data_IF_234769775340
#
_entry.id   IF_234769775340
#
_cell.length_a   1.000
_cell.length_b   1.000
_cell.length_c   1.000
_cell.angle_alpha   90.00
_cell.angle_beta   90.00
_cell.angle_gamma   90.00
#
_symmetry.space_group_name_H-M   'P 1'
#
loop_
_entity.id
_entity.type
_entity.pdbx_description
1 polymer ?
#
# COMPACT_ATOMS: atom_id res chain seq x y z
N UNK A 1 -3.53 19.23 -11.59
CA UNK A 1 -2.10 18.84 -11.14
C UNK A 1 -1.58 18.28 -12.53
N UNK A 2 -0.24 18.83 -13.50
CA UNK A 2 0.43 17.92 -14.39
C UNK A 2 0.29 16.16 -14.04
N UNK A 3 -0.48 15.50 -14.40
CA UNK A 3 -0.50 13.84 -14.66
C UNK A 3 1.18 13.43 -14.32
N UNK A 4 2.11 13.98 -14.62
CA UNK A 4 3.91 13.48 -14.45
C UNK A 4 4.09 13.79 -12.89
N UNK A 5 4.16 14.87 -12.79
CA UNK A 5 4.50 15.48 -11.03
C UNK A 5 3.13 14.78 -10.19
N UNK A 6 2.15 13.90 -10.50
CA UNK A 6 1.32 13.31 -9.70
C UNK A 6 1.72 11.81 -9.84
N UNK A 7 2.30 11.00 -10.86
CA UNK A 7 2.67 9.88 -10.85
C UNK A 7 4.13 9.49 -9.96
N UNK A 8 4.63 10.86 -10.13
CA UNK A 8 6.28 10.78 -9.03
C UNK A 8 6.04 10.89 -7.74
N UNK A 9 5.09 11.90 -7.51
CA UNK A 9 4.49 12.07 -5.64
C UNK A 9 4.48 10.36 -5.45
N UNK A 10 3.54 9.79 -6.04
CA UNK A 10 2.81 8.66 -5.78
C UNK A 10 3.63 7.48 -5.43
N UNK A 11 5.09 7.84 -6.57
CA UNK A 11 5.76 6.74 -6.72
C UNK A 11 6.59 6.92 -5.66
N UNK A 12 7.46 8.14 -5.23
CA UNK A 12 8.36 7.98 -3.84
C UNK A 12 7.46 7.83 -2.55
N UNK A 13 6.22 8.07 -2.34
CA UNK A 13 5.43 8.09 -1.29
C UNK A 13 5.03 6.25 -0.91
N UNK A 14 5.09 5.45 -2.40
CA UNK A 14 4.83 4.40 -1.98
C UNK A 14 6.59 3.98 -1.53
N UNK A 15 7.50 3.89 -2.19
CA UNK A 15 8.86 3.65 -1.98
C UNK A 15 9.10 3.82 -0.42
N UNK A 16 8.77 5.57 0.16
CA UNK A 16 8.93 5.92 1.34
C UNK A 16 7.90 4.86 2.57
N UNK A 17 6.81 4.40 1.92
CA UNK A 17 5.81 3.82 2.47
C UNK A 17 6.61 2.04 2.44
N UNK A 18 6.99 1.45 1.56
CA UNK A 18 8.09 0.09 1.87
C UNK A 18 9.18 0.06 1.91
N UNK A 19 10.01 1.12 2.42
CA UNK A 19 11.27 1.14 3.38
C UNK A 19 10.57 1.62 5.16
N UNK A 20 9.20 2.31 5.34
CA UNK A 20 9.11 1.95 6.39
C UNK A 20 8.41 0.71 6.90
N UNK A 21 7.96 0.00 5.96
CA UNK A 21 7.07 -1.18 6.27
C UNK A 21 8.27 -2.32 6.87
N UNK A 22 9.23 -2.79 6.01
CA UNK A 22 10.48 -3.02 5.87
C UNK A 22 11.16 -2.49 7.33
N UNK A 23 11.27 -1.70 8.17
CA UNK A 23 11.86 -1.18 8.90
C UNK A 23 11.18 -1.51 9.97
N UNK A 24 9.78 -1.58 10.13
CA UNK A 24 8.73 -1.88 11.24
C UNK A 24 8.80 -3.39 11.24
N UNK A 25 9.09 -4.00 9.97
CA UNK A 25 9.26 -5.89 10.24
C UNK A 25 10.43 -5.99 11.00
N UNK A 26 11.80 -5.35 10.29
CA UNK A 26 12.48 -5.72 11.29
C UNK A 26 12.66 -5.41 12.74
N UNK A 27 11.86 -4.80 13.12
CA UNK A 27 11.81 -3.94 14.53
C UNK A 27 11.20 -5.30 15.37
N UNK A 28 10.03 -6.31 14.48
CA UNK A 28 9.08 -6.68 15.00
C UNK A 28 7.38 -6.34 15.63
N UNK A 29 7.21 -4.79 15.05
CA UNK A 29 6.63 -3.81 15.01
C UNK A 29 5.18 -4.33 14.45
N UNK A 30 4.13 -3.63 14.81
CA UNK A 30 2.77 -3.70 14.19
C UNK A 30 2.86 -3.18 12.60
N UNK A 31 2.94 -3.97 11.68
CA UNK A 31 3.13 -3.42 10.37
C UNK A 31 2.04 -2.13 10.42
N UNK A 32 1.85 -1.18 9.64
CA UNK A 32 1.75 -0.46 9.00
C UNK A 32 2.11 0.91 8.07
N UNK A 33 1.27 0.97 7.01
CA UNK A 33 1.91 1.57 5.62
C UNK A 33 1.86 2.87 5.27
N UNK A 34 1.61 4.00 6.81
CA UNK A 34 1.70 5.20 6.92
C UNK A 34 -0.02 5.92 6.82
N UNK A 35 0.36 6.90 7.48
CA UNK A 35 -0.82 7.97 7.81
C UNK A 35 -1.04 8.41 5.88
N UNK A 36 0.09 8.78 5.51
CA UNK A 36 0.33 9.46 4.40
C UNK A 36 -0.38 8.97 3.21
N UNK A 37 0.16 7.62 3.21
CA UNK A 37 -0.30 6.64 2.26
C UNK A 37 -1.75 6.13 2.48
N UNK A 38 -2.27 6.16 3.32
CA UNK A 38 -3.38 5.58 4.08
C UNK A 38 -4.45 6.75 3.32
N UNK A 39 -4.06 7.96 3.65
CA UNK A 39 -4.98 9.08 3.23
C UNK A 39 -4.94 9.18 1.34
N UNK A 40 -3.91 8.89 0.86
CA UNK A 40 -3.91 8.98 -0.27
C UNK A 40 -4.68 8.00 -1.34
N UNK A 41 -4.40 6.59 -0.77
CA UNK A 41 -5.62 5.87 -1.05
C UNK A 41 -7.24 6.06 -0.87
N UNK A 42 -7.59 6.63 0.65
CA UNK A 42 -8.96 6.84 0.53
C UNK A 42 -9.12 7.84 -0.67
N UNK A 43 -8.43 8.83 -0.88
CA UNK A 43 -8.66 9.87 -1.88
C UNK A 43 -9.18 8.92 -3.74
N UNK A 44 -7.76 8.54 -3.40
CA UNK A 44 -7.89 7.86 -5.02
C UNK A 44 -9.31 6.70 -5.08
N UNK A 45 -9.81 5.89 -3.83
CA UNK A 45 -10.47 5.44 -3.64
C UNK A 45 -12.29 6.38 -4.28
N UNK A 46 -12.11 7.45 -3.42
CA UNK A 46 -13.45 8.39 -3.63
C UNK A 46 -13.55 8.57 -4.80
N UNK A 47 -12.54 9.29 -5.80
CA UNK A 47 -12.35 9.73 -7.32
C UNK A 47 -12.27 8.32 -7.77
N UNK A 48 -13.13 7.64 -7.95
CA UNK A 48 -12.93 6.48 -9.21
C UNK A 48 -11.61 6.00 -9.17
N UNK A 49 -10.64 6.34 -9.00
CA UNK A 49 -9.07 5.89 -9.69
C UNK A 49 -8.73 4.51 -9.15
N UNK A 50 -8.13 4.11 -10.13
CA UNK A 50 -7.70 2.63 -9.85
C UNK A 50 -6.53 2.78 -8.84
N UNK A 51 -7.27 1.77 -7.78
CA UNK A 51 -6.22 2.03 -6.03
C UNK A 51 -5.11 0.99 -6.31
N UNK A 52 -5.56 -0.63 -7.46
CA UNK A 52 -5.08 -1.90 -7.35
C UNK A 52 -3.59 -1.28 -7.73
N UNK A 53 -3.40 -0.38 -8.70
CA UNK A 53 -1.91 -0.61 -9.48
C UNK A 53 -0.78 0.16 -8.23
N UNK A 54 -1.19 1.20 -7.58
CA UNK A 54 -0.49 1.76 -6.58
C UNK A 54 0.06 0.65 -5.01
N UNK A 55 -1.56 -0.10 -4.48
CA UNK A 55 -0.53 -1.24 -4.07
C UNK A 55 0.09 -2.31 -4.86
N UNK A 56 -0.06 -2.68 -5.81
CA UNK A 56 0.76 -3.44 -6.56
C UNK A 56 2.44 -2.64 -6.49
N UNK A 57 2.30 -1.41 -6.86
CA UNK A 57 4.17 -0.81 -6.69
C UNK A 57 4.25 -1.06 -5.36
N UNK A 58 3.65 -1.04 -4.36
CA UNK A 58 3.48 -0.75 -2.81
C UNK A 58 4.49 -2.16 -2.57
N UNK A 59 3.66 -3.50 -3.21
CA UNK A 59 4.86 -5.01 -3.05
C UNK A 59 5.78 -5.12 -3.46
N UNK A 60 5.56 -4.58 -4.73
CA UNK A 60 7.04 -4.29 -5.86
C UNK A 60 8.45 -3.80 -4.79
N UNK A 61 8.21 -2.67 -4.99
CA UNK A 61 8.92 -1.74 -3.91
C UNK A 61 9.41 -2.75 -2.39
N UNK A 62 8.63 -3.28 -1.76
CA UNK A 62 9.14 -4.05 -0.70
C UNK A 62 9.90 -5.36 -1.22
N UNK A 63 9.26 -5.55 -2.41
CA UNK A 63 10.13 -7.38 -2.61
C UNK A 63 11.60 -6.51 -3.11
N UNK A 64 12.20 -5.69 -3.94
CA UNK A 64 12.54 -4.90 -4.84
C UNK A 64 13.79 -4.50 -3.45
N UNK A 65 13.18 -4.10 -2.20
CA UNK A 65 14.05 -2.94 -1.45
C UNK A 65 14.37 -4.42 0.01
N UNK A 66 14.51 -5.79 -0.42
CA UNK A 66 14.42 -6.63 0.48
C UNK A 66 14.86 -8.22 -0.51
N UNK A 67 16.01 -7.55 -1.60
CA UNK A 67 16.09 -9.48 -1.95
C UNK A 67 16.68 -10.06 -0.75
N UNK A 68 16.49 -10.90 -0.92
CA UNK A 68 16.70 -12.34 0.02
C UNK A 68 16.26 -12.42 1.44
N UNK A 69 15.67 -11.33 1.45
CA UNK A 69 15.39 -10.91 3.07
C UNK A 69 14.11 -11.24 3.46
N UNK A 70 13.49 -11.02 2.92
CA UNK A 70 11.63 -11.24 3.15
C UNK A 70 11.24 -12.40 2.78
N UNK A 71 11.24 -13.25 2.98
CA UNK A 71 10.06 -14.50 2.80
C UNK A 71 9.21 -14.23 3.70
N UNK A 72 9.17 -13.21 4.49
CA UNK A 72 7.92 -13.30 5.49
C UNK A 72 7.17 -12.55 5.63
N UNK A 73 7.70 -11.52 4.59
CA UNK A 73 6.28 -10.56 4.46
C UNK A 73 5.15 -10.67 3.75
N UNK A 74 3.66 -11.44 4.40
CA UNK A 74 3.02 -11.92 3.10
C UNK A 74 2.62 -10.90 2.61
N UNK A 75 1.26 -11.49 1.54
CA UNK A 75 0.22 -10.45 0.86
C UNK A 75 -0.49 -9.83 2.20
N UNK A 76 -1.19 -10.85 2.76
CA UNK A 76 -2.00 -10.48 3.65
C UNK A 76 -1.02 -9.85 4.66
N UNK A 77 0.00 -9.36 5.20
CA UNK A 77 0.99 -8.86 6.00
C UNK A 77 0.80 -7.03 5.57
N UNK A 78 1.22 -7.28 4.56
CA UNK A 78 1.01 -5.72 3.66
C UNK A 78 -0.74 -5.53 3.19
N UNK A 79 -1.57 -6.20 3.12
CA UNK A 79 -3.01 -5.78 2.84
C UNK A 79 -3.46 -5.50 4.36
N UNK A 80 -3.40 -5.92 5.33
CA UNK A 80 -3.14 -6.01 6.53
C UNK A 80 -2.71 -4.73 7.31
N UNK A 81 -1.28 -4.03 6.46
CA UNK A 81 -1.00 -2.77 7.20
C UNK A 81 -1.12 -1.53 6.08
N UNK A 82 -2.26 -2.05 4.94
CA UNK A 82 -3.09 -1.14 4.29
C UNK A 82 -4.31 -0.71 4.86
N UNK A 83 -4.58 -1.72 5.23
CA UNK A 83 -5.84 -1.63 6.28
C UNK A 83 -5.85 -0.91 7.28
N UNK A 84 -4.89 -1.24 8.06
CA UNK A 84 -4.72 0.23 8.98
C UNK A 84 -4.46 0.93 9.00
N UNK A 85 -3.73 1.80 7.49
CA UNK A 85 -3.25 2.56 7.50
C UNK A 85 -4.66 3.58 6.72
N UNK A 86 -5.56 2.82 5.88
CA UNK A 86 -6.85 3.14 5.36
C UNK A 86 -8.18 3.55 7.23
N UNK A 87 -7.56 3.28 8.13
CA UNK A 87 -8.66 3.49 9.32
C UNK A 87 -9.06 4.62 9.58
N UNK A 88 -8.97 5.81 8.50
CA UNK A 88 -9.42 7.08 8.51
C UNK A 88 -10.78 6.86 7.75
N UNK A 89 -10.81 6.14 6.48
CA UNK A 89 -12.27 5.47 6.41
C UNK A 89 -12.76 5.31 6.69
N UNK A 90 -14.82 5.35 6.81
CA UNK A 90 -15.54 4.60 6.87
C UNK A 90 -15.93 3.28 6.86
N UNK A 91 -15.44 2.04 7.89
CA UNK A 91 -15.55 0.81 7.89
C UNK A 91 -15.97 0.06 6.74
N UNK A 92 -16.81 0.23 6.15
CA UNK A 92 -17.47 -0.51 5.31
C UNK A 92 -16.82 0.07 3.70
N UNK A 93 -16.25 1.06 3.50
CA UNK A 93 -15.31 1.35 2.94
C UNK A 93 -14.21 0.85 2.34
N UNK A 94 -13.11 0.83 3.96
CA UNK A 94 -12.27 0.46 3.75
C UNK A 94 -12.58 -0.93 3.44
N UNK A 95 -13.49 -1.73 4.27
CA UNK A 95 -13.56 -3.32 3.58
C UNK A 95 -13.66 -3.70 2.36
N UNK A 96 -14.59 -3.10 1.40
CA UNK A 96 -14.81 -2.92 0.43
C UNK A 96 -13.42 -2.66 -0.69
N UNK A 97 -12.57 -1.52 -0.21
CA UNK A 97 -11.39 -1.46 -0.65
C UNK A 97 -10.71 -2.45 -0.56
N UNK A 98 -10.16 -3.08 0.62
CA UNK A 98 -9.28 -4.39 0.42
C UNK A 98 -10.18 -5.41 -0.19
N UNK A 99 -11.30 -5.95 -0.18
CA UNK A 99 -11.76 -6.46 -1.26
C UNK A 99 -11.58 -6.51 -2.58
N UNK A 100 -11.91 -5.57 -3.01
CA UNK A 100 -11.28 -5.41 -4.59
C UNK A 100 -9.67 -5.33 -4.32
N UNK A 101 -8.53 -4.79 -3.78
CA UNK A 101 -7.25 -5.16 -3.78
C UNK A 101 -7.21 -6.52 -3.78
N UNK A 102 -7.82 -7.12 -3.17
CA UNK A 102 -7.78 -9.07 -2.81
C UNK A 102 -8.45 -9.26 -4.09
N UNK A 103 -8.95 -9.10 -5.01
CA UNK A 103 -9.41 -9.34 -6.04
C UNK A 103 -8.44 -9.35 -7.45
N UNK A 104 -8.04 -7.72 -7.09
CA UNK A 104 -7.21 -7.45 -8.46
C UNK A 104 -5.64 -7.51 -8.47
N UNK A 105 -4.94 -7.47 -7.15
CA UNK A 105 -3.40 -8.09 -7.03
C UNK A 105 -2.67 -8.74 -7.59
N UNK A 106 -3.35 -9.88 -7.89
CA UNK A 106 -3.13 -11.15 -8.60
C UNK A 106 -3.00 -11.16 -9.89
N UNK A 107 -3.61 -9.76 -10.91
CA UNK A 107 -3.29 -9.87 -12.24
C UNK A 107 -1.99 -8.84 -11.94
N UNK A 108 -1.31 -8.17 -11.10
CA UNK A 108 0.05 -7.20 -10.70
C UNK A 108 0.85 -8.10 -10.15
N UNK A 109 0.84 -9.37 -9.70
CA UNK A 109 2.28 -10.06 -9.04
C UNK A 109 2.68 -11.10 -9.69
#
# INVERSE_FOLDING_TARGET
MPDHIFEKLIGALVGESAIALLTQRARGATLHAGEAFGRVLAWLWETADDVVPYVADLIAQVRYHAPGACPEMSLDDVLGAVGRAAAPMPPAEAAAMLATLRAGLPAYL
#
